data_IF_977794163253
#
_entry.id   IF_977794163253
#
_cell.length_a   1.000
_cell.length_b   1.000
_cell.length_c   1.000
_cell.angle_alpha   90.00
_cell.angle_beta   90.00
_cell.angle_gamma   90.00
#
_symmetry.space_group_name_H-M   'P 1'
#
loop_
_entity.id
_entity.type
_entity.pdbx_description
1 polymer ?
#
# COMPACT_ATOMS: atom_id res chain seq x y z
N UNK A 1 -0.44 17.40 -18.06
CA UNK A 1 0.05 17.12 -17.18
C UNK A 1 -0.99 16.98 -15.43
N UNK A 2 -1.05 18.21 -15.65
CA UNK A 2 -2.23 18.53 -14.05
C UNK A 2 -3.64 17.80 -14.30
N UNK A 3 -4.33 17.77 -15.63
CA UNK A 3 -5.70 17.73 -15.05
C UNK A 3 -6.19 16.05 -14.93
N UNK A 4 -5.16 15.30 -15.87
CA UNK A 4 -5.48 13.73 -15.39
C UNK A 4 -5.11 12.98 -14.54
N UNK A 5 -4.35 14.00 -13.29
CA UNK A 5 -4.28 13.88 -11.81
C UNK A 5 -5.58 13.71 -11.67
N UNK A 6 -5.83 15.08 -11.32
CA UNK A 6 -7.30 15.61 -11.07
C UNK A 6 -8.57 14.76 -11.00
N UNK A 7 -8.43 14.07 -12.43
CA UNK A 7 -9.90 13.52 -12.39
C UNK A 7 -9.31 11.98 -11.93
N UNK A 8 -7.91 11.21 -11.94
CA UNK A 8 -7.99 10.24 -11.21
C UNK A 8 -8.02 9.98 -9.95
N UNK A 9 -7.84 10.87 -9.15
CA UNK A 9 -7.73 11.39 -8.00
C UNK A 9 -9.05 11.84 -7.21
N UNK A 10 -10.59 12.22 -8.00
CA UNK A 10 -11.47 12.66 -7.94
C UNK A 10 -12.16 11.53 -8.19
N UNK A 11 -12.12 10.47 -8.89
CA UNK A 11 -12.80 9.21 -9.58
C UNK A 11 -12.33 8.31 -7.89
N UNK A 12 -10.82 7.79 -7.37
CA UNK A 12 -11.03 7.53 -6.07
C UNK A 12 -11.49 8.36 -5.13
N UNK A 13 -11.41 9.60 -4.76
CA UNK A 13 -12.21 9.90 -3.32
C UNK A 13 -13.72 9.41 -3.66
N UNK A 14 -14.57 9.53 -5.04
CA UNK A 14 -15.95 8.48 -4.79
C UNK A 14 -15.98 7.12 -4.81
N UNK A 15 -14.82 6.55 -5.06
CA UNK A 15 -15.05 4.67 -4.95
C UNK A 15 -14.54 5.04 -3.24
N UNK A 16 -13.75 5.45 -2.81
CA UNK A 16 -13.62 5.18 -1.25
C UNK A 16 -14.27 6.06 -0.62
N UNK A 17 -15.33 6.98 -0.66
CA UNK A 17 -16.95 7.10 -0.09
C UNK A 17 -16.23 8.25 0.44
N UNK A 18 -15.16 9.31 0.10
CA UNK A 18 -14.53 10.19 0.65
C UNK A 18 -15.09 11.88 0.31
N UNK A 19 -15.81 11.45 -1.04
CA UNK A 19 -16.59 12.67 -1.83
C UNK A 19 -17.88 11.96 -2.37
N UNK A 20 -18.69 12.29 -2.54
CA UNK A 20 -20.57 11.61 -2.78
C UNK A 20 -20.18 12.40 -4.16
N UNK A 21 -20.89 11.36 -5.05
CA UNK A 21 -20.86 11.68 -6.14
C UNK A 21 -21.93 13.11 -6.78
N UNK A 22 -21.92 13.42 -7.98
CA UNK A 22 -22.71 15.00 -7.97
C UNK A 22 -24.24 14.31 -8.80
N UNK A 23 -24.11 12.80 -9.35
CA UNK A 23 -25.11 11.89 -9.38
C UNK A 23 -24.77 10.66 -9.24
N UNK A 24 -25.53 9.87 -9.19
CA UNK A 24 -25.56 8.18 -8.60
C UNK A 24 -25.50 7.59 -7.69
N UNK A 25 -24.88 6.50 -7.17
CA UNK A 25 -24.37 5.84 -5.90
C UNK A 25 -22.93 5.44 -6.12
N UNK A 26 -22.44 5.94 -4.69
CA UNK A 26 -20.46 5.12 -4.44
C UNK A 26 -20.87 4.25 -3.04
N UNK A 27 -20.81 3.61 -2.90
CA UNK A 27 -20.49 2.65 -1.97
C UNK A 27 -19.59 1.57 -1.57
N UNK A 28 -19.00 1.67 -0.58
CA UNK A 28 -18.10 0.46 -0.21
C UNK A 28 -18.73 -0.52 0.82
N UNK A 29 -18.39 -1.80 0.52
CA UNK A 29 -19.07 -2.87 1.29
C UNK A 29 -18.63 -2.41 2.35
N UNK A 30 -19.81 -2.74 3.57
CA UNK A 30 -19.61 -2.81 5.16
C UNK A 30 -18.32 -3.41 5.67
N UNK A 31 -17.24 -4.58 5.03
CA UNK A 31 -16.66 -5.87 5.61
C UNK A 31 -15.49 -5.29 4.67
N UNK A 32 -15.35 -3.61 4.06
CA UNK A 32 -14.09 -3.06 3.52
C UNK A 32 -13.43 -2.58 4.68
N UNK A 33 -12.03 -2.94 4.99
CA UNK A 33 -10.81 -2.29 5.45
C UNK A 33 -10.11 -1.86 5.02
N UNK A 34 -9.94 -1.04 4.67
CA UNK A 34 -8.98 0.21 3.77
C UNK A 34 -8.00 0.31 4.91
N UNK A 35 -6.67 0.28 3.59
CA UNK A 35 -5.47 0.95 4.23
C UNK A 35 -4.85 1.62 2.80
N UNK A 36 -3.98 2.60 3.68
CA UNK A 36 -2.89 3.52 2.52
C UNK A 36 -1.53 3.03 2.63
N UNK A 37 -0.75 2.94 1.98
CA UNK A 37 0.83 2.44 2.32
C UNK A 37 1.51 3.61 2.57
N UNK A 38 1.53 4.88 2.22
CA UNK A 38 2.05 5.67 2.79
C UNK A 38 2.04 6.23 4.06
N UNK A 39 0.09 6.27 4.74
CA UNK A 39 0.39 6.58 6.40
C UNK A 39 1.07 4.89 6.73
N UNK A 40 1.14 3.83 6.32
CA UNK A 40 1.36 2.72 7.14
C UNK A 40 3.07 2.70 7.10
N UNK A 41 4.11 2.99 6.25
CA UNK A 41 5.33 3.09 5.97
C UNK A 41 5.50 4.47 6.77
N UNK A 42 4.93 5.50 7.26
CA UNK A 42 5.31 6.75 7.68
C UNK A 42 5.34 5.89 9.36
N UNK A 43 4.42 5.56 9.99
CA UNK A 43 4.83 4.66 11.56
C UNK A 43 5.80 3.70 11.66
N UNK A 44 7.01 3.64 10.61
CA UNK A 44 8.04 2.95 10.69
C UNK A 44 9.31 4.43 10.57
N UNK A 45 9.27 4.87 12.33
CA UNK A 45 10.73 5.62 12.11
C UNK A 45 11.20 5.29 13.52
N UNK A 46 12.25 6.05 13.79
CA UNK A 46 12.92 5.87 14.91
C UNK A 46 14.21 4.76 15.49
N UNK A 47 14.71 4.68 16.52
CA UNK A 47 16.04 4.30 16.70
C UNK A 47 15.46 2.93 17.32
N UNK A 48 14.15 2.31 17.52
CA UNK A 48 13.55 1.06 17.97
C UNK A 48 13.91 -0.12 16.79
N UNK A 49 14.10 -1.51 17.38
CA UNK A 49 14.55 -2.19 16.57
C UNK A 49 12.82 -2.41 15.54
N UNK A 50 12.89 -2.86 14.56
CA UNK A 50 11.65 -3.40 13.59
C UNK A 50 10.39 -3.86 14.10
N UNK A 51 11.48 -4.99 14.85
CA UNK A 51 10.08 -5.92 15.56
C UNK A 51 9.43 -5.53 16.83
N UNK A 52 10.32 -4.50 17.33
CA UNK A 52 9.95 -3.69 18.99
C UNK A 52 8.83 -2.68 18.52
N UNK A 53 8.85 -2.01 17.20
CA UNK A 53 8.16 -0.85 16.59
C UNK A 53 7.20 -1.70 16.25
N UNK A 54 6.92 -2.97 15.79
CA UNK A 54 5.80 -3.84 14.97
C UNK A 54 5.25 -4.04 16.09
N UNK A 55 5.79 -5.03 17.03
CA UNK A 55 5.00 -5.35 18.32
C UNK A 55 4.37 -4.07 19.34
N UNK A 56 4.64 -3.13 19.36
CA UNK A 56 4.22 -1.83 19.54
C UNK A 56 3.11 -1.58 19.20
N UNK A 57 2.93 -1.57 18.13
CA UNK A 57 1.88 -0.86 16.88
C UNK A 57 0.85 -1.88 17.35
N UNK A 58 1.16 -3.42 16.78
CA UNK A 58 0.03 -4.50 17.20
C UNK A 58 0.03 -5.49 18.42
N UNK A 59 -0.29 -4.85 19.59
CA UNK A 59 0.44 -5.91 21.06
C UNK A 59 -0.50 -7.03 21.34
N UNK A 60 -1.95 -7.20 20.43
CA UNK A 60 -2.31 -8.21 20.31
C UNK A 60 -1.66 -9.19 19.51
N UNK A 61 -0.13 -9.12 18.99
CA UNK A 61 -0.09 -10.32 18.38
C UNK A 61 1.27 -11.04 18.50
N UNK A 62 1.07 -11.95 18.65
CA UNK A 62 2.32 -12.85 19.15
C UNK A 62 3.84 -12.35 18.30
N UNK A 63 4.46 -12.69 19.11
CA UNK A 63 5.94 -11.96 18.86
C UNK A 63 6.59 -12.65 17.53
N UNK A 64 5.93 -14.17 18.12
CA UNK A 64 6.62 -14.91 16.74
C UNK A 64 5.54 -15.46 15.61
N UNK A 65 4.42 -14.79 15.20
CA UNK A 65 3.43 -14.52 14.37
C UNK A 65 4.41 -13.08 13.95
N UNK A 66 4.47 -11.76 14.74
CA UNK A 66 4.70 -10.93 13.95
C UNK A 66 6.17 -11.15 13.18
N UNK A 67 6.72 -11.94 13.40
CA UNK A 67 8.66 -12.60 12.90
C UNK A 67 7.71 -13.35 11.29
N UNK A 68 7.04 -14.03 11.89
CA UNK A 68 6.38 -15.15 10.57
C UNK A 68 5.68 -13.91 9.40
N UNK A 69 4.93 -12.61 9.94
CA UNK A 69 4.51 -11.94 9.01
C UNK A 69 5.72 -11.77 8.14
N UNK A 70 6.48 -10.41 9.10
CA UNK A 70 7.51 -9.57 8.25
C UNK A 70 8.52 -10.53 7.34
N UNK A 71 8.79 -12.08 7.75
CA UNK A 71 9.79 -12.81 6.61
C UNK A 71 8.62 -13.18 5.99
N UNK A 72 7.23 -12.94 5.48
CA UNK A 72 6.94 -13.06 4.70
C UNK A 72 6.96 -12.11 3.54
N UNK A 73 7.23 -11.07 3.98
CA UNK A 73 7.01 -9.49 3.21
C UNK A 73 8.77 -9.23 3.14
N UNK A 74 9.38 -10.70 2.91
CA UNK A 74 11.11 -10.90 2.33
C UNK A 74 11.65 -10.19 3.73
N UNK A 75 11.38 -9.29 5.05
CA UNK A 75 11.91 -8.67 5.90
C UNK A 75 12.45 -10.30 7.09
N UNK A 76 14.10 -10.24 7.37
CA UNK A 76 14.31 -11.60 7.62
C UNK A 76 15.20 -11.08 9.17
N UNK A 77 16.02 -12.21 9.70
CA UNK A 77 15.68 -11.97 11.07
C UNK A 77 16.98 -10.72 11.35
N UNK A 78 18.18 -10.59 10.33
CA UNK A 78 19.08 -9.36 10.13
C UNK A 78 18.40 -8.01 10.13
N UNK A 79 16.66 -7.71 9.45
CA UNK A 79 16.30 -6.49 9.55
C UNK A 79 15.69 -6.21 10.77
N UNK A 80 14.72 -6.76 11.28
CA UNK A 80 14.14 -7.26 12.38
C UNK A 80 14.54 -6.54 13.53
N UNK A 81 15.96 -6.85 13.60
CA UNK A 81 16.82 -6.47 15.16
C UNK A 81 17.20 -5.12 14.65
N UNK A 82 17.32 -4.67 13.13
CA UNK A 82 17.57 -3.39 13.02
C UNK A 82 17.17 -2.30 13.53
N UNK A 83 17.32 -1.36 14.13
CA UNK A 83 16.38 0.07 14.00
C UNK A 83 16.45 0.50 13.12
N UNK A 84 15.04 1.09 12.64
CA UNK A 84 13.76 1.34 11.92
C UNK A 84 14.36 2.50 10.88
N UNK A 85 14.98 3.47 11.76
CA UNK A 85 16.23 4.49 10.66
C UNK A 85 17.00 4.07 9.85
N UNK A 86 17.33 2.87 10.06
CA UNK A 86 18.73 2.24 9.45
C UNK A 86 17.84 1.48 8.36
N UNK A 87 16.45 1.17 8.38
CA UNK A 87 15.49 0.90 7.15
C UNK A 87 16.05 1.51 6.00
N UNK A 88 16.22 1.17 4.84
CA UNK A 88 16.10 1.77 3.85
C UNK A 88 14.17 1.74 3.08
N UNK A 89 14.29 2.93 2.60
CA UNK A 89 12.62 3.10 2.17
C UNK A 89 12.00 1.91 1.68
N UNK A 90 12.12 1.24 0.97
CA UNK A 90 11.84 -0.04 0.63
C UNK A 90 11.50 -1.06 1.52
N UNK A 91 12.41 -1.14 2.48
CA UNK A 91 12.09 -2.08 3.52
C UNK A 91 11.27 -1.87 4.50
N UNK A 92 10.86 -0.23 4.56
CA UNK A 92 10.34 0.39 5.67
C UNK A 92 8.32 0.25 4.38
N UNK A 93 8.92 0.04 3.21
CA UNK A 93 7.26 -0.01 2.77
C UNK A 93 7.04 -1.57 2.56
N UNK A 94 7.72 -2.34 2.94
CA UNK A 94 7.52 -3.74 3.34
C UNK A 94 7.11 -3.74 4.58
N UNK A 95 7.30 -3.18 5.61
CA UNK A 95 6.91 -2.81 6.96
C UNK A 95 5.68 -2.83 7.25
N UNK A 96 5.18 -1.74 6.18
CA UNK A 96 3.92 -0.99 5.89
C UNK A 96 3.07 -1.79 5.69
N UNK A 97 2.85 -3.14 3.98
CA UNK A 97 2.21 -3.85 4.07
C UNK A 97 1.83 -4.85 4.60
N UNK A 98 3.09 -5.38 5.56
CA UNK A 98 2.98 -5.84 6.74
C UNK A 98 2.11 -5.43 8.09
N UNK A 99 2.08 -4.51 8.07
CA UNK A 99 1.37 -3.91 9.19
C UNK A 99 -0.58 -3.48 8.74
N UNK A 100 -0.23 -3.49 7.64
CA UNK A 100 -1.42 -3.50 6.99
C UNK A 100 -2.27 -4.80 6.98
N UNK A 101 -1.74 -6.04 6.38
CA UNK A 101 -2.22 -6.89 6.54
C UNK A 101 -2.51 -7.15 7.81
N UNK A 102 -1.47 -7.45 8.72
CA UNK A 102 -2.17 -7.51 10.45
C UNK A 102 -2.90 -7.48 10.69
N UNK A 103 -3.08 -5.68 10.44
CA UNK A 103 -5.00 -4.93 10.41
C UNK A 103 -5.55 -5.45 10.22
N UNK A 104 -5.88 -6.71 9.48
CA UNK A 104 -6.55 -7.07 8.47
C UNK A 104 -6.96 -6.31 7.66
N UNK A 105 -6.45 -5.34 7.15
CA UNK A 105 -6.88 -4.30 5.99
C UNK A 105 -7.21 -5.51 4.68
N UNK A 106 -8.17 -5.31 3.89
CA UNK A 106 -8.50 -6.17 2.73
C UNK A 106 -8.75 -5.43 1.58
N UNK A 107 -8.75 -3.81 1.60
CA UNK A 107 -8.69 -3.35 0.40
C UNK A 107 -7.02 -1.68 0.58
N UNK A 108 -5.92 -2.31 -0.54
CA UNK A 108 -5.36 -1.33 -0.61
C UNK A 108 -5.27 -0.46 -1.41
N UNK A 109 -4.77 0.97 -1.21
CA UNK A 109 -4.86 1.91 -1.99
C UNK A 109 -3.96 2.23 -2.26
N UNK A 110 -3.19 2.58 -3.96
CA UNK A 110 -1.83 2.87 -3.68
C UNK A 110 -1.73 4.31 -4.75
N UNK A 111 -1.91 5.39 -4.58
CA UNK A 111 -1.85 6.58 -5.37
C UNK A 111 -0.34 7.33 -5.75
N UNK A 112 0.12 7.19 -6.48
CA UNK A 112 1.37 7.56 -7.20
C UNK A 112 2.67 6.35 -6.03
N UNK A 113 2.98 5.50 -6.02
CA UNK A 113 3.83 4.98 -5.16
C UNK A 113 5.00 4.92 -5.28
N UNK A 114 4.90 5.15 -6.24
CA UNK A 114 6.17 5.07 -7.36
C UNK A 114 7.11 6.66 -7.13
N UNK A 115 6.01 7.58 -6.62
CA UNK A 115 6.37 9.16 -6.22
C UNK A 115 7.64 9.11 -5.28
N UNK A 116 8.88 9.36 -5.59
CA UNK A 116 9.83 9.50 -4.53
C UNK A 116 10.53 8.33 -4.24
N UNK A 117 10.34 7.66 -5.14
CA UNK A 117 10.84 6.14 -4.87
C UNK A 117 12.13 5.68 -5.87
N UNK A 118 13.49 5.26 -5.75
CA UNK A 118 14.54 5.57 -6.05
C UNK A 118 13.78 3.77 -6.80
N UNK A 119 14.60 3.74 -7.79
CA UNK A 119 14.59 2.05 -8.48
C UNK A 119 14.45 0.79 -7.66
N UNK A 120 15.50 0.62 -6.71
CA UNK A 120 15.53 -0.30 -5.88
C UNK A 120 14.29 -0.65 -4.94
N UNK A 121 13.65 0.48 -4.59
CA UNK A 121 12.06 0.42 -3.39
C UNK A 121 11.00 0.46 -4.50
N UNK A 122 11.55 0.64 -5.85
CA UNK A 122 9.94 0.67 -6.56
C UNK A 122 10.22 -1.52 -6.83
N UNK A 123 11.64 -2.07 -6.58
CA UNK A 123 11.30 -3.28 -7.15
C UNK A 123 10.90 -4.17 -5.48
N UNK A 124 11.38 -3.52 -4.57
CA UNK A 124 10.37 -4.30 -3.27
C UNK A 124 9.41 -3.67 -3.34
N UNK A 125 8.38 -2.69 -3.92
CA UNK A 125 6.93 -2.72 -3.85
C UNK A 125 6.54 -3.39 -4.56
N UNK A 126 7.11 -3.97 -5.77
CA UNK A 126 6.47 -4.87 -7.00
C UNK A 126 6.76 -6.21 -6.01
N UNK A 127 7.17 -6.39 -5.37
CA UNK A 127 7.93 -7.86 -4.50
C UNK A 127 7.12 -8.07 -3.19
N UNK A 128 6.31 -6.79 -2.88
CA UNK A 128 5.44 -7.03 -1.79
C UNK A 128 4.23 -7.06 -1.80
N UNK A 129 3.77 -6.08 -3.07
CA UNK A 129 2.35 -6.36 -3.74
C UNK A 129 2.18 -8.23 -4.11
N UNK A 130 3.12 -8.19 -4.76
CA UNK A 130 2.82 -9.72 -4.73
C UNK A 130 2.70 -10.58 -3.78
N UNK A 131 3.09 -10.76 -2.79
CA UNK A 131 2.60 -11.23 -1.60
C UNK A 131 1.38 -10.56 -0.87
N UNK A 132 0.66 -9.96 -1.12
CA UNK A 132 -0.65 -9.23 -0.60
C UNK A 132 -1.66 -9.73 -1.05
N UNK A 133 -2.54 -10.46 -0.29
CA UNK A 133 -3.68 -11.32 -0.47
C UNK A 133 -5.06 -10.80 -0.56
N UNK A 134 -4.86 -9.47 -0.42
CA UNK A 134 -6.16 -8.63 -0.52
C UNK A 134 -6.47 -7.96 -1.71
N UNK A 135 -7.64 -7.57 -1.72
CA UNK A 135 -7.78 -6.09 -3.09
C UNK A 135 -6.87 -5.12 -3.47
N UNK A 136 -6.63 -4.97 -4.64
CA UNK A 136 -5.36 -3.41 -4.85
C UNK A 136 -6.10 -2.74 -5.75
N UNK A 137 -6.20 -1.84 -5.33
CA UNK A 137 -6.62 -0.18 -6.31
C UNK A 137 -4.85 0.37 -6.66
N UNK A 138 -4.47 0.70 -7.25
CA UNK A 138 -3.10 1.31 -8.40
C UNK A 138 -3.38 2.51 -8.96
N UNK A 139 -3.11 3.34 -8.88
CA UNK A 139 -3.29 4.60 -9.44
C UNK A 139 -1.76 4.71 -9.60
N UNK A 140 -1.31 5.01 -10.82
CA UNK A 140 0.08 5.43 -11.16
C UNK A 140 -0.34 5.79 -13.00
N UNK A 141 1.26 6.59 -13.02
CA UNK A 141 1.57 6.58 -14.65
C UNK A 141 2.62 5.92 -14.92
N UNK A 142 3.10 4.97 -14.26
CA UNK A 142 4.52 3.80 -14.28
C UNK A 142 3.81 3.04 -15.09
N UNK A 143 3.98 2.74 -16.72
CA UNK A 143 4.00 1.30 -17.12
C UNK A 143 5.11 0.42 -16.48
N UNK A 144 6.08 0.75 -16.22
CA UNK A 144 6.83 -1.04 -15.24
C UNK A 144 6.48 -1.59 -14.32
N UNK A 145 5.51 -0.72 -13.57
CA UNK A 145 4.49 -1.11 -12.33
C UNK A 145 3.63 -1.74 -13.01
N UNK A 146 2.57 -1.00 -13.82
CA UNK A 146 1.57 -1.67 -14.54
C UNK A 146 1.17 -3.15 -15.00
N UNK A 147 2.83 -3.14 -15.51
CA UNK A 147 3.46 -4.36 -15.97
C UNK A 147 3.79 -5.48 -14.63
N UNK A 148 4.49 -5.18 -14.18
CA UNK A 148 5.30 -5.98 -13.20
C UNK A 148 3.51 -6.53 -12.33
N UNK A 149 3.09 -5.41 -11.83
CA UNK A 149 1.82 -5.79 -10.57
C UNK A 149 0.81 -6.45 -11.33
N UNK A 150 0.47 -7.60 -10.83
CA UNK A 150 -0.28 -8.79 -11.59
C UNK A 150 -1.69 -7.62 -10.90
N UNK A 151 -2.21 -7.31 -12.10
CA UNK A 151 -3.90 -6.45 -12.17
C UNK A 151 -4.41 -7.21 -13.02
N UNK A 152 -6.28 -7.37 -11.97
CA UNK A 152 -7.49 -8.12 -12.88
C UNK A 152 -7.92 -7.71 -13.93
N UNK A 153 -7.95 -5.77 -14.19
CA UNK A 153 -9.08 -5.39 -14.43
C UNK A 153 -8.14 -3.82 -14.88
N UNK A 154 -8.32 -3.17 -15.75
CA UNK A 154 -7.75 -1.78 -16.12
C UNK A 154 -8.37 -0.89 -16.52
N UNK A 155 -8.31 0.20 -15.84
CA UNK A 155 -9.13 1.54 -16.29
C UNK A 155 -8.54 2.38 -16.50
N UNK A 156 -8.85 2.93 -17.75
CA UNK A 156 -8.35 4.29 -18.50
C UNK A 156 -9.05 5.77 -17.84
N UNK A 157 -8.79 6.65 -16.71
CA UNK A 157 -9.93 7.86 -16.65
C UNK A 157 -9.06 9.35 -17.82
N UNK A 158 -10.02 10.02 -18.34
CA UNK A 158 -9.64 10.61 -19.10
C UNK A 158 -11.35 11.48 -19.44
N UNK A 159 -10.92 13.08 -19.14
CA UNK A 159 -11.87 13.70 -19.62
C UNK A 159 -13.09 13.29 -18.82
N UNK A 160 -12.70 12.67 -17.85
CA UNK A 160 -14.53 12.48 -16.72
C UNK A 160 -14.74 11.14 -17.55
N UNK A 161 -14.44 10.70 -18.16
CA UNK A 161 -14.89 9.19 -18.32
C UNK A 161 -14.13 7.93 -17.79
N UNK A 162 -14.36 6.85 -17.49
CA UNK A 162 -13.96 5.58 -17.05
C UNK A 162 -14.04 4.37 -18.02
N UNK A 163 -12.80 4.14 -18.81
CA UNK A 163 -13.13 3.23 -19.64
C UNK A 163 -12.71 1.95 -18.90
N UNK A 164 -12.84 0.67 -19.16
CA UNK A 164 -12.07 -0.47 -19.03
C UNK A 164 -11.84 -0.77 -20.40
N UNK A 165 -10.23 -1.37 -19.95
CA UNK A 165 -9.29 -2.11 -21.25
C UNK A 165 -9.63 -3.24 -20.91
#
# INVERSE_FOLDING_TARGET
>A
GQTRHVDKTTLLRALLGRQAPDEGTASLGVSVRMGEIDQARSLFTGAAALADTFEAIVPEMAAAEVRTLLAKFALKADHVSRPVDELSPGERTRAGLALLQARGVNFLVLDEPTNHLDTVAIEQLEQALESYDGTLLLVTHDRRMLDTVRTNRRWHVDGGQVAEL
#
